data_IF_287709526669
#
_entry.id   IF_287709526669
#
_cell.length_a   1.000
_cell.length_b   1.000
_cell.length_c   1.000
_cell.angle_alpha   90.00
_cell.angle_beta   90.00
_cell.angle_gamma   90.00
#
_symmetry.space_group_name_H-M   'P 1'
#
loop_
_entity.id
_entity.type
_entity.pdbx_description
1 polymer ?
#
# COMPACT_ATOMS: atom_id res chain seq x y z
N UNK A 1 48.85 9.57 7.22
CA UNK A 1 46.71 8.67 6.93
C UNK A 1 46.57 9.43 6.10
N UNK A 2 46.74 9.31 4.82
CA UNK A 2 45.63 10.67 4.17
C UNK A 2 44.23 10.32 4.16
N UNK A 3 43.60 11.79 4.03
CA UNK A 3 42.30 12.14 4.41
C UNK A 3 41.43 11.21 3.74
N UNK A 4 41.93 10.94 2.78
CA UNK A 4 41.28 9.97 1.24
C UNK A 4 41.09 8.02 2.37
N UNK A 5 42.00 7.97 2.81
CA UNK A 5 42.28 6.60 3.49
C UNK A 5 41.39 6.54 4.54
N UNK A 6 41.06 7.41 5.03
CA UNK A 6 39.84 7.98 6.40
C UNK A 6 38.10 7.51 6.00
N UNK A 7 37.85 7.96 4.95
CA UNK A 7 37.41 8.14 4.05
C UNK A 7 36.47 6.68 3.26
N UNK A 8 37.42 6.60 2.50
CA UNK A 8 37.34 4.90 2.51
C UNK A 8 36.94 3.79 3.70
N UNK A 9 37.57 3.95 4.91
CA UNK A 9 37.75 3.46 6.14
C UNK A 9 36.21 3.48 7.02
N UNK A 10 35.57 4.82 6.71
CA UNK A 10 34.34 4.88 7.06
C UNK A 10 33.04 4.22 5.73
N UNK A 11 33.49 4.52 4.66
CA UNK A 11 32.38 4.21 3.75
C UNK A 11 32.19 2.36 4.07
N UNK A 12 33.78 1.64 4.16
CA UNK A 12 33.39 0.09 4.49
C UNK A 12 33.06 -0.05 5.89
N UNK A 13 33.53 0.10 6.85
CA UNK A 13 32.53 0.47 8.01
C UNK A 13 31.22 0.54 8.45
N UNK A 14 30.46 1.69 6.99
CA UNK A 14 29.22 1.93 7.30
C UNK A 14 28.69 0.77 6.29
N UNK A 15 29.34 0.09 5.38
CA UNK A 15 28.51 -1.02 5.10
C UNK A 15 28.46 -2.45 5.71
N UNK A 16 29.62 -2.46 6.78
CA UNK A 16 29.56 -3.67 7.38
C UNK A 16 28.26 -3.39 8.53
N UNK A 17 28.51 -1.98 9.04
CA UNK A 17 27.10 -1.92 10.19
C UNK A 17 25.90 -1.83 9.46
N UNK A 18 25.80 -1.79 8.10
CA UNK A 18 24.64 -2.04 7.44
C UNK A 18 23.92 -3.40 7.15
N UNK A 19 25.03 -4.06 6.53
CA UNK A 19 25.11 -5.31 6.78
C UNK A 19 24.52 -6.11 8.05
N UNK A 20 25.30 -5.40 9.25
CA UNK A 20 25.00 -6.72 10.24
C UNK A 20 23.24 -5.65 10.97
N UNK A 21 23.15 -4.42 10.56
CA UNK A 21 21.87 -3.79 10.54
C UNK A 21 20.34 -5.01 10.02
N UNK A 22 20.77 -5.33 8.56
CA UNK A 22 19.55 -5.75 7.99
C UNK A 22 19.66 -7.74 8.36
N UNK A 23 21.09 -8.35 8.84
CA UNK A 23 21.31 -9.53 9.63
C UNK A 23 20.80 -10.07 10.63
N UNK A 24 20.60 -8.76 11.55
CA UNK A 24 19.95 -9.35 13.48
C UNK A 24 18.52 -8.67 13.17
N UNK A 25 17.73 -7.62 11.96
CA UNK A 25 16.29 -7.70 11.53
C UNK A 25 15.99 -9.51 11.18
N UNK A 26 16.41 -10.08 10.39
CA UNK A 26 16.04 -11.28 9.98
C UNK A 26 16.43 -12.49 10.31
N UNK A 27 17.20 -11.94 11.90
CA UNK A 27 16.99 -13.07 12.90
C UNK A 27 15.96 -13.51 13.68
N UNK A 28 15.15 -14.25 13.38
CA UNK A 28 13.77 -14.55 14.05
C UNK A 28 13.90 -14.82 15.19
N UNK A 29 14.90 -15.73 15.74
CA UNK A 29 15.43 -15.85 17.57
C UNK A 29 15.93 -14.78 18.31
N UNK A 30 15.89 -13.30 17.68
CA UNK A 30 16.48 -12.43 18.23
C UNK A 30 15.07 -11.66 18.54
N UNK A 31 14.96 -11.54 20.13
CA UNK A 31 13.50 -11.08 20.63
C UNK A 31 13.70 -9.19 20.56
N UNK A 32 15.07 -8.75 20.76
CA UNK A 32 15.35 -7.41 20.17
C UNK A 32 15.62 -7.09 19.03
N UNK A 33 15.48 -7.64 17.94
CA UNK A 33 15.70 -7.68 16.69
C UNK A 33 15.60 -5.78 16.10
N UNK A 34 14.85 -4.97 16.61
CA UNK A 34 14.31 -4.18 16.18
C UNK A 34 15.11 -2.83 16.76
N UNK A 35 15.49 -3.09 18.39
CA UNK A 35 16.30 -2.59 18.91
C UNK A 35 18.11 -2.42 18.51
N UNK A 36 18.25 -3.81 17.71
CA UNK A 36 19.73 -4.26 16.93
C UNK A 36 19.27 -3.14 15.95
N UNK A 37 18.81 -3.55 14.32
CA UNK A 37 18.69 -3.26 13.60
C UNK A 37 18.92 -1.41 13.81
N UNK A 38 18.10 -0.96 14.56
CA UNK A 38 18.20 0.74 14.86
C UNK A 38 19.43 1.37 15.19
N UNK A 39 20.14 0.58 15.99
CA UNK A 39 21.22 0.66 16.57
C UNK A 39 22.29 0.49 14.90
N UNK A 40 22.59 -0.30 14.67
CA UNK A 40 23.51 -0.57 13.45
C UNK A 40 22.94 0.12 12.26
N UNK A 41 21.80 0.52 12.31
CA UNK A 41 21.26 1.24 10.54
C UNK A 41 21.67 2.66 10.98
N UNK A 42 21.66 3.60 12.16
CA UNK A 42 22.08 4.12 13.05
C UNK A 42 23.57 4.90 12.54
N UNK A 43 23.95 3.80 12.79
CA UNK A 43 25.79 3.97 13.30
C UNK A 43 25.78 3.78 11.83
N UNK A 44 25.87 3.11 10.57
CA UNK A 44 25.43 2.76 8.96
C UNK A 44 25.56 4.29 8.61
N UNK A 45 24.38 5.14 8.66
CA UNK A 45 23.89 6.27 8.37
C UNK A 45 24.95 7.51 8.90
N UNK A 46 25.58 7.28 10.34
CA UNK A 46 26.33 8.31 10.82
C UNK A 46 27.67 8.43 10.31
N UNK A 47 28.46 6.98 9.76
CA UNK A 47 29.36 6.59 9.35
C UNK A 47 29.34 7.03 7.62
N UNK A 48 28.40 6.87 6.88
CA UNK A 48 28.24 7.19 5.59
C UNK A 48 27.85 8.66 5.69
N UNK A 49 27.56 9.59 6.70
CA UNK A 49 27.02 10.79 6.00
C UNK A 49 28.60 12.24 6.66
N UNK A 50 29.24 11.24 7.78
CA UNK A 50 30.82 11.73 7.64
C UNK A 50 31.61 11.64 6.59
N UNK A 51 31.68 10.33 5.88
CA UNK A 51 32.57 10.30 4.88
C UNK A 51 32.04 11.36 3.62
N UNK A 52 30.60 11.84 3.54
CA UNK A 52 30.34 12.38 2.63
C UNK A 52 30.79 13.66 3.52
N UNK A 53 30.54 14.51 4.28
CA UNK A 53 30.70 15.64 4.84
C UNK A 53 32.36 16.13 4.80
N UNK A 54 33.26 14.94 5.13
CA UNK A 54 34.71 15.36 4.26
C UNK A 54 34.83 15.59 3.32
N UNK A 55 34.31 15.03 2.42
CA UNK A 55 34.21 15.08 0.88
C UNK A 55 33.72 16.15 0.23
N UNK A 56 32.87 16.56 1.10
CA UNK A 56 31.93 17.86 0.58
C UNK A 56 32.98 19.49 1.43
N UNK A 57 33.15 19.01 2.70
CA UNK A 57 33.38 20.42 3.91
C UNK A 57 34.73 20.02 3.99
N UNK A 58 35.24 19.25 3.92
CA UNK A 58 36.77 19.50 4.66
C UNK A 58 36.59 18.18 6.10
N UNK A 59 38.18 17.64 6.19
CA UNK A 59 38.12 16.52 7.76
C UNK A 59 37.68 17.25 8.62
N UNK A 60 38.00 18.84 9.31
CA UNK A 60 37.39 18.74 10.26
C UNK A 60 35.90 19.02 10.29
N UNK A 61 35.52 19.23 9.31
CA UNK A 61 33.70 19.19 9.34
C UNK A 61 33.13 17.91 10.45
N UNK A 62 33.67 16.90 10.63
CA UNK A 62 33.28 16.23 11.24
C UNK A 62 33.14 15.93 13.14
N UNK A 63 33.88 17.37 13.36
CA UNK A 63 34.16 17.37 14.38
C UNK A 63 33.30 18.56 15.23
N UNK A 64 33.09 18.72 16.39
CA UNK A 64 32.37 19.55 17.29
C UNK A 64 33.54 21.13 16.86
N UNK A 65 32.99 21.86 16.89
CA UNK A 65 34.48 23.34 16.90
C UNK A 65 34.89 23.94 18.34
N UNK A 66 33.96 23.61 19.80
CA UNK A 66 34.31 23.26 20.62
C UNK A 66 34.76 22.22 21.67
N UNK A 67 34.88 21.06 20.88
CA UNK A 67 35.92 19.90 21.30
C UNK A 67 36.17 18.70 20.44
N UNK A 68 37.81 19.62 19.93
CA UNK A 68 37.90 19.02 18.71
C UNK A 68 38.52 17.51 18.84
N UNK A 69 38.23 16.89 20.13
CA UNK A 69 38.34 15.68 20.41
C UNK A 69 37.23 14.41 19.60
N UNK A 70 35.74 14.96 19.90
CA UNK A 70 34.56 14.61 19.88
C UNK A 70 34.19 14.75 18.43
N UNK A 71 33.66 13.50 17.41
CA UNK A 71 32.82 13.73 16.49
C UNK A 71 31.46 14.38 16.56
N UNK A 72 30.74 15.03 15.63
CA UNK A 72 29.43 15.29 15.44
C UNK A 72 28.96 14.43 15.61
N UNK A 73 27.08 13.59 15.88
CA UNK A 73 26.44 12.82 15.95
C UNK A 73 25.68 12.75 14.89
N UNK A 74 24.91 11.68 14.72
CA UNK A 74 23.97 11.48 13.11
C UNK A 74 23.00 12.59 12.94
N UNK A 75 22.60 12.94 14.26
CA UNK A 75 21.82 13.93 13.91
C UNK A 75 22.21 15.51 13.79
N UNK A 76 23.08 15.53 13.77
CA UNK A 76 24.11 16.84 13.66
C UNK A 76 24.59 16.81 12.11
N UNK A 77 24.93 15.50 11.53
CA UNK A 77 25.25 15.36 10.31
C UNK A 77 23.91 15.86 9.25
N UNK A 78 22.83 15.25 10.16
CA UNK A 78 21.32 15.55 9.08
C UNK A 78 21.19 16.49 9.17
N UNK A 79 21.04 17.48 10.40
CA UNK A 79 21.10 18.64 10.19
C UNK A 79 21.42 19.35 8.52
N UNK A 80 23.05 19.23 9.02
CA UNK A 80 23.61 19.84 8.27
C UNK A 80 23.87 19.41 6.52
N UNK A 81 22.95 17.81 6.48
CA UNK A 81 23.09 17.62 4.96
C UNK A 81 21.71 17.83 4.56
N UNK A 82 20.63 17.37 5.32
CA UNK A 82 19.77 17.48 4.90
C UNK A 82 18.48 18.47 5.95
N UNK A 83 19.18 20.05 4.84
CA UNK A 83 18.90 21.14 5.86
C UNK A 83 17.12 21.32 5.68
N UNK A 84 16.22 20.86 4.92
CA UNK A 84 14.70 20.64 5.09
C UNK A 84 14.02 19.96 5.99
N UNK A 85 14.20 20.06 7.08
CA UNK A 85 13.91 19.73 8.36
C UNK A 85 12.30 18.95 7.65
N UNK A 86 11.18 19.28 6.89
CA UNK A 86 10.26 19.22 6.21
C UNK A 86 10.16 17.65 5.46
N UNK A 87 11.36 17.17 5.05
CA UNK A 87 11.82 16.32 4.06
C UNK A 87 11.53 15.03 4.37
N UNK A 88 10.92 14.15 3.34
CA UNK A 88 10.27 12.68 3.81
C UNK A 88 11.17 11.82 4.57
N UNK A 89 12.71 11.87 3.67
CA UNK A 89 13.79 11.07 4.62
C UNK A 89 14.83 11.44 5.64
N UNK A 90 14.34 12.80 5.78
CA UNK A 90 14.71 13.50 7.31
C UNK A 90 13.98 13.18 8.37
N UNK A 91 12.50 13.12 8.28
CA UNK A 91 11.78 12.72 8.85
C UNK A 91 12.02 11.52 9.56
N UNK A 92 12.16 10.14 8.41
CA UNK A 92 12.32 8.51 8.65
C UNK A 92 13.55 8.77 9.53
N UNK A 93 14.55 9.55 9.18
CA UNK A 93 15.83 9.20 10.23
C UNK A 93 15.42 9.63 11.46
N UNK A 94 14.65 10.82 11.51
CA UNK A 94 14.55 11.44 12.76
C UNK A 94 13.96 10.84 13.49
N UNK A 95 12.56 9.81 13.08
CA UNK A 95 11.74 8.74 13.68
C UNK A 95 12.99 7.73 14.43
N UNK A 96 13.55 7.19 13.60
CA UNK A 96 14.86 5.90 13.76
C UNK A 96 15.59 6.57 15.05
N UNK A 97 15.71 7.28 14.82
CA UNK A 97 16.84 7.91 16.13
C UNK A 97 16.10 7.92 17.45
N UNK A 98 14.77 8.80 17.13
CA UNK A 98 13.67 8.62 18.35
C UNK A 98 13.69 6.66 18.76
N UNK A 99 13.57 6.07 18.01
CA UNK A 99 13.54 4.83 18.16
C UNK A 99 14.78 4.51 18.91
N UNK A 100 15.65 4.58 18.25
CA UNK A 100 17.20 3.98 18.95
C UNK A 100 17.20 4.53 20.60
N UNK A 101 16.87 5.90 20.65
CA UNK A 101 17.13 6.42 22.01
C UNK A 101 16.30 6.15 22.58
N UNK A 102 14.85 5.12 22.25
CA UNK A 102 13.48 4.95 23.89
C UNK A 102 13.14 3.42 23.79
N UNK A 103 14.52 3.05 22.32
CA UNK A 103 14.42 1.19 22.47
C UNK A 103 14.86 0.50 23.66
N UNK A 104 15.38 1.16 24.32
CA UNK A 104 16.42 0.28 25.48
C UNK A 104 15.74 0.16 26.62
N UNK A 105 14.16 0.35 27.08
CA UNK A 105 13.44 -0.15 27.42
C UNK A 105 12.02 -0.27 27.28
N UNK A 106 11.45 -0.49 25.93
CA UNK A 106 10.16 -0.35 26.09
C UNK A 106 9.36 -1.83 24.63
N UNK A 107 10.07 -1.52 23.62
CA UNK A 107 9.92 -2.35 22.78
C UNK A 107 9.81 -4.21 23.11
N UNK A 108 8.29 -4.56 22.66
CA UNK A 108 7.96 -5.85 22.31
C UNK A 108 7.84 -6.12 21.24
N UNK A 109 7.97 -7.31 21.13
CA UNK A 109 7.71 -8.00 19.57
C UNK A 109 6.27 -7.47 18.57
N UNK A 110 5.09 -6.96 19.42
CA UNK A 110 3.92 -6.73 18.71
C UNK A 110 3.93 -5.81 18.21
N UNK A 111 4.58 -4.82 18.10
CA UNK A 111 5.21 -3.27 17.83
C UNK A 111 6.09 -2.82 16.45
N UNK A 112 6.68 -4.18 16.36
CA UNK A 112 7.57 -4.68 15.10
C UNK A 112 7.14 -4.17 14.00
N UNK A 113 5.45 -4.14 13.84
CA UNK A 113 4.55 -4.13 13.12
C UNK A 113 4.69 -2.26 12.31
N UNK A 114 4.88 -1.59 13.28
CA UNK A 114 4.67 -0.25 13.19
C UNK A 114 5.62 0.60 12.30
N UNK A 115 7.09 -0.47 12.64
CA UNK A 115 8.29 0.53 12.41
C UNK A 115 8.63 0.24 11.23
N UNK A 116 8.29 -1.07 11.02
CA UNK A 116 8.39 -2.07 9.43
C UNK A 116 8.34 -1.29 8.29
N UNK A 117 7.61 -0.20 7.62
CA UNK A 117 7.07 0.93 6.72
C UNK A 117 8.07 1.48 6.98
N UNK A 118 8.78 2.72 8.20
CA UNK A 118 9.71 3.24 8.67
C UNK A 118 11.09 2.66 7.79
N UNK A 119 11.14 1.22 8.68
CA UNK A 119 12.82 0.30 8.30
C UNK A 119 12.82 0.42 6.98
N UNK A 120 12.07 -0.21 6.33
CA UNK A 120 11.71 -0.63 4.78
C UNK A 120 12.57 0.73 3.85
N UNK A 121 12.08 1.59 4.11
CA UNK A 121 12.26 2.84 3.54
C UNK A 121 13.76 3.75 3.98
N UNK A 122 14.52 3.58 5.36
CA UNK A 122 15.53 3.99 5.70
C UNK A 122 16.23 2.87 5.13
N UNK A 123 16.16 1.21 4.96
CA UNK A 123 16.75 0.91 3.84
C UNK A 123 17.08 1.32 2.34
N UNK A 124 16.22 1.48 1.88
CA UNK A 124 15.95 2.47 0.07
C UNK A 124 17.11 3.56 0.35
N UNK A 125 16.06 4.49 1.17
CA UNK A 125 16.90 5.99 1.26
C UNK A 125 18.50 5.46 1.35
N UNK A 126 19.54 4.82 2.15
CA UNK A 126 19.96 4.51 2.45
C UNK A 126 21.31 4.35 1.17
N UNK A 127 20.35 3.07 0.15
CA UNK A 127 21.29 3.02 -0.63
C UNK A 127 21.30 3.67 -1.96
N UNK A 128 19.62 4.91 -1.77
CA UNK A 128 20.01 5.95 -2.31
C UNK A 128 20.97 6.78 -2.46
N UNK A 129 21.09 7.24 -1.38
CA UNK A 129 21.86 8.66 -0.69
C UNK A 129 24.05 7.52 -0.98
N UNK A 130 23.94 6.41 -0.07
CA UNK A 130 24.77 5.63 -0.34
C UNK A 130 25.73 5.63 -2.17
N UNK A 131 24.73 5.21 -3.09
CA UNK A 131 25.06 5.59 -4.49
C UNK A 131 25.21 6.88 -4.83
N UNK A 132 24.67 8.18 -4.28
CA UNK A 132 24.68 9.36 -4.83
C UNK A 132 25.76 9.96 -3.68
N UNK A 133 26.01 9.60 -3.25
CA UNK A 133 27.13 10.61 -1.97
C UNK A 133 28.43 10.00 -2.58
N UNK A 134 29.00 8.58 -2.71
CA UNK A 134 29.67 7.32 -2.89
C UNK A 134 30.23 6.56 -4.08
N UNK A 135 29.28 6.69 -4.57
CA UNK A 135 28.87 5.86 -6.26
C UNK A 135 29.37 4.71 -5.74
N UNK A 136 28.75 4.09 -4.45
CA UNK A 136 28.44 2.55 -4.07
C UNK A 136 27.23 2.19 -3.74
N UNK A 137 27.00 0.97 -4.81
CA UNK A 137 25.95 0.04 -4.85
C UNK A 137 25.94 -0.94 -3.74
N UNK A 138 24.26 -0.69 -3.06
CA UNK A 138 24.26 -1.83 -1.93
C UNK A 138 23.86 -3.21 -1.89
N UNK A 139 23.28 -2.95 -3.01
CA UNK A 139 22.24 -3.90 -3.98
C UNK A 139 23.49 -5.10 -4.47
N UNK A 140 24.83 -4.93 -4.24
CA UNK A 140 25.87 -5.83 -4.79
C UNK A 140 26.25 -6.17 -3.54
N UNK A 141 26.20 -5.82 -2.28
CA UNK A 141 26.30 -6.96 -1.33
C UNK A 141 25.49 -7.39 -0.07
N UNK A 142 24.34 -6.97 -0.48
CA UNK A 142 23.20 -7.67 -0.36
C UNK A 142 21.76 -7.57 -1.42
N UNK A 143 21.04 -8.44 -1.34
CA UNK A 143 20.04 -9.24 -2.06
C UNK A 143 18.81 -8.01 -2.03
N UNK A 144 18.26 -7.72 -3.24
CA UNK A 144 16.70 -6.86 -2.97
C UNK A 144 15.47 -6.71 -2.16
N UNK A 145 15.43 -7.99 -2.07
CA UNK A 145 14.34 -8.47 -0.88
C UNK A 145 14.97 -8.10 0.93
N UNK A 146 15.40 -7.34 0.82
CA UNK A 146 16.53 -7.38 2.26
C UNK A 146 15.77 -7.46 3.74
N UNK A 147 14.77 -6.89 3.85
CA UNK A 147 13.90 -7.42 5.18
C UNK A 147 12.50 -8.39 5.14
N UNK A 148 12.86 -9.38 5.64
CA UNK A 148 11.79 -10.77 5.78
C UNK A 148 10.69 -10.03 6.24
N UNK A 149 9.71 -10.00 5.08
CA UNK A 149 8.18 -9.36 6.23
C UNK A 149 7.50 -10.55 7.53
N UNK A 150 7.65 -10.23 8.64
CA UNK A 150 6.52 -11.67 8.80
C UNK A 150 5.13 -11.36 8.68
N UNK A 151 4.90 -12.56 8.15
CA UNK A 151 3.45 -13.17 7.66
C UNK A 151 2.20 -12.90 8.15
N UNK A 152 2.38 -13.08 9.70
CA UNK A 152 1.61 -12.89 10.87
C UNK A 152 1.63 -11.14 11.09
N UNK A 153 0.86 -10.48 10.16
CA UNK A 153 0.36 -9.28 10.34
C UNK A 153 -1.02 -9.27 11.52
N UNK A 154 -0.73 -9.59 12.36
CA UNK A 154 -1.83 -9.42 13.39
C UNK A 154 -1.98 -7.36 13.58
N UNK A 155 -3.58 -6.94 13.33
CA UNK A 155 -3.15 -5.41 13.39
C UNK A 155 -3.53 -5.33 15.18
N UNK A 156 -2.37 -4.45 15.19
CA UNK A 156 -2.87 -3.88 17.22
C UNK A 156 -4.18 -3.92 16.99
N UNK A 157 -4.26 -4.48 18.46
CA UNK A 157 -5.27 -4.59 19.37
C UNK A 157 -4.92 -3.62 20.94
N UNK A 158 -5.80 -2.37 20.64
CA UNK A 158 -5.47 -1.38 21.75
C UNK A 158 -5.97 -2.33 23.14
N UNK A 159 -6.86 -3.05 23.30
CA UNK A 159 -7.78 -3.84 24.47
C UNK A 159 -6.61 -4.75 24.67
N UNK A 160 -6.05 -5.35 24.15
CA UNK A 160 -4.73 -6.63 24.24
C UNK A 160 -3.77 -5.54 24.94
N UNK A 161 -3.16 -4.50 24.50
CA UNK A 161 -2.22 -3.89 24.65
C UNK A 161 -2.50 -3.11 26.12
N UNK A 162 -3.30 -2.55 26.26
CA UNK A 162 -3.60 -2.26 27.88
C UNK A 162 -3.98 -3.61 28.58
N UNK A 163 -4.50 -4.53 28.36
CA UNK A 163 -4.51 -5.38 29.38
C UNK A 163 -3.00 -6.36 29.69
N UNK A 164 -2.14 -6.16 28.68
CA UNK A 164 -0.72 -6.98 29.05
C UNK A 164 0.44 -5.55 29.91
N UNK A 165 0.21 -4.70 29.42
CA UNK A 165 1.09 -3.32 29.75
C UNK A 165 0.69 -2.63 31.05
N UNK A 166 1.21 -1.83 31.64
CA UNK A 166 1.44 -0.57 32.75
C UNK A 166 0.41 0.30 31.92
N UNK A 167 -0.48 1.11 32.78
CA UNK A 167 -1.35 2.56 32.06
C UNK A 167 -0.36 3.53 31.11
N UNK A 168 1.00 3.83 31.60
CA UNK A 168 1.88 5.00 31.19
C UNK A 168 2.46 3.87 29.66
N UNK A 169 2.94 3.19 29.88
CA UNK A 169 3.57 2.21 28.91
C UNK A 169 2.29 1.96 27.30
N UNK A 170 1.54 0.97 27.73
CA UNK A 170 0.59 1.22 26.80
C UNK A 170 -0.34 2.06 26.03
N UNK A 171 -0.25 3.69 26.70
CA UNK A 171 -0.57 5.21 26.70
C UNK A 171 0.66 5.58 25.20
N UNK A 172 1.43 5.70 26.06
CA UNK A 172 2.27 5.57 25.21
C UNK A 172 2.69 4.97 23.89
N UNK A 173 2.63 3.73 23.88
CA UNK A 173 2.47 3.04 22.71
C UNK A 173 1.37 2.91 21.93
N UNK A 174 0.26 3.40 22.25
CA UNK A 174 -1.02 3.88 21.35
C UNK A 174 -0.61 4.99 20.73
N UNK A 175 -0.16 6.30 21.48
CA UNK A 175 0.02 7.50 21.19
C UNK A 175 1.54 7.33 19.64
N UNK A 176 2.04 6.62 20.10
CA UNK A 176 3.38 6.55 19.05
C UNK A 176 2.97 5.94 17.78
N UNK A 177 1.78 4.93 17.52
CA UNK A 177 0.94 4.54 16.89
C UNK A 177 0.22 5.03 16.05
N UNK A 178 -0.37 5.68 16.70
CA UNK A 178 -1.50 6.86 16.20
C UNK A 178 -0.77 7.83 15.57
N UNK A 179 0.02 8.42 16.08
CA UNK A 179 1.40 9.43 15.19
C UNK A 179 2.16 9.05 13.99
N UNK A 180 2.55 7.65 13.92
CA UNK A 180 3.16 7.13 12.77
C UNK A 180 2.10 7.01 11.83
N UNK A 181 1.04 6.41 12.34
CA UNK A 181 -0.10 6.46 11.07
C UNK A 181 -0.15 7.41 10.26
N UNK A 182 -0.24 8.44 11.07
CA UNK A 182 -0.57 10.00 10.91
C UNK A 182 0.38 10.64 9.70
N UNK A 183 1.33 10.21 10.16
CA UNK A 183 2.88 10.71 9.39
C UNK A 183 2.57 9.59 8.18
N UNK A 184 2.56 8.18 8.12
CA UNK A 184 2.55 7.62 7.27
C UNK A 184 2.05 8.16 6.03
N UNK A 185 0.42 8.29 6.50
CA UNK A 185 -1.00 9.07 5.36
C UNK A 185 -0.53 10.17 4.95
N UNK A 186 0.15 10.67 5.76
CA UNK A 186 0.55 12.49 5.08
C UNK A 186 2.01 12.76 3.95
N UNK A 187 3.11 12.08 4.57
CA UNK A 187 4.13 11.82 3.24
C UNK A 187 3.94 10.42 2.92
N UNK A 188 5.34 10.70 1.61
CA UNK A 188 5.54 9.50 0.80
C UNK A 188 6.25 8.59 0.73
N UNK A 189 6.66 7.69 -0.11
CA UNK A 189 7.62 6.56 0.29
C UNK A 189 8.97 7.05 0.82
N UNK A 190 9.50 8.03 0.45
CA UNK A 190 10.57 8.55 1.61
C UNK A 190 10.67 8.25 2.89
N UNK A 191 9.47 8.80 3.49
CA UNK A 191 9.43 8.56 5.12
C UNK A 191 8.82 7.20 5.29
N UNK A 192 7.80 6.56 4.92
CA UNK A 192 7.41 5.01 5.03
C UNK A 192 6.74 4.24 3.60
N UNK A 193 7.16 3.29 3.83
CA UNK A 193 6.89 2.03 2.45
C UNK A 193 5.60 1.62 3.00
N UNK A 194 4.38 2.11 2.19
CA UNK A 194 3.44 1.44 2.55
C UNK A 194 2.46 -0.31 1.68
N UNK A 195 2.98 -1.04 3.10
CA UNK A 195 2.11 -2.43 2.33
C UNK A 195 1.42 -2.43 2.17
N UNK A 196 0.28 -2.40 1.35
CA UNK A 196 -1.19 -2.52 0.74
C UNK A 196 -1.42 -4.50 0.35
N UNK A 197 -2.13 -5.05 1.65
CA UNK A 197 -2.63 -6.11 1.36
C UNK A 197 -3.76 -5.90 0.71
N UNK A 198 -3.95 -6.36 -1.05
CA UNK A 198 -4.80 -6.37 -1.74
C UNK A 198 -5.75 -7.68 -1.76
N UNK A 199 -7.03 -8.25 -1.07
CA UNK A 199 -7.22 -9.27 -0.65
C UNK A 199 -8.08 -9.32 -1.88
N UNK A 200 -8.04 -10.72 -2.60
CA UNK A 200 -9.02 -10.97 -3.82
C UNK A 200 -9.40 -12.36 -3.32
N UNK A 201 -10.89 -12.85 -3.91
CA UNK A 201 -10.87 -14.17 -4.04
C UNK A 201 -11.45 -14.75 -5.19
N UNK A 202 -10.20 -16.08 -5.97
CA UNK A 202 -10.70 -16.26 -6.59
C UNK A 202 -11.45 -17.84 -6.36
N UNK A 203 -11.83 -18.52 -7.56
CA UNK A 203 -12.46 -19.50 -7.69
C UNK A 203 -11.71 -20.65 -8.53
N UNK A 204 -10.05 -20.13 -9.12
CA UNK A 204 -9.16 -21.16 -9.55
C UNK A 204 -8.05 -21.43 -8.50
N UNK A 205 -8.54 -22.83 -7.65
CA UNK A 205 -7.06 -23.10 -6.91
C UNK A 205 -5.60 -22.94 -7.23
N UNK A 206 -5.24 -22.74 -8.01
CA UNK A 206 -3.93 -22.70 -8.48
C UNK A 206 -3.51 -21.41 -8.56
N UNK A 207 -4.85 -20.41 -8.18
CA UNK A 207 -4.23 -18.99 -8.35
C UNK A 207 -4.79 -18.58 -7.01
N UNK A 208 -4.79 -19.30 -6.16
CA UNK A 208 -5.07 -18.68 -4.68
C UNK A 208 -3.82 -19.48 -3.52
N UNK A 209 -3.17 -18.18 -3.38
CA UNK A 209 -2.31 -18.08 -1.82
C UNK A 209 -2.64 -18.72 -0.91
N UNK A 210 -3.89 -18.84 -0.34
CA UNK A 210 -4.74 -18.91 0.84
C UNK A 210 -6.23 -19.58 0.82
N UNK A 211 -6.65 -20.82 1.33
CA UNK A 211 -8.23 -21.46 1.42
C UNK A 211 -8.88 -20.50 2.69
N UNK A 212 -9.59 -19.72 2.53
CA UNK A 212 -10.61 -19.38 3.42
C UNK A 212 -11.93 -20.28 3.52
N UNK A 213 -12.74 -20.18 4.88
CA UNK A 213 -13.96 -20.89 4.63
C UNK A 213 -14.80 -19.43 5.63
N UNK A 214 -16.33 -19.30 5.25
CA UNK A 214 -16.95 -18.03 6.25
C UNK A 214 -17.34 -18.66 7.29
N UNK A 215 -16.82 -18.73 8.60
CA UNK A 215 -17.20 -18.88 9.93
C UNK A 215 -17.86 -18.12 11.00
N UNK A 216 -19.09 -18.50 10.92
CA UNK A 216 -20.30 -17.48 11.61
C UNK A 216 -20.44 -17.37 12.98
N UNK A 217 -19.02 -18.14 13.02
CA UNK A 217 -18.78 -17.92 14.65
C UNK A 217 -17.31 -17.20 15.01
N UNK A 218 -16.92 -16.70 13.83
CA UNK A 218 -15.32 -16.07 14.39
C UNK A 218 -14.93 -14.61 15.28
N UNK A 219 -14.61 -14.90 15.84
CA UNK A 219 -14.63 -13.84 16.70
C UNK A 219 -13.69 -11.99 16.16
N UNK A 220 -13.45 -12.81 14.90
CA UNK A 220 -13.24 -11.23 14.24
C UNK A 220 -13.88 -11.37 12.76
N UNK A 221 -15.10 -10.05 12.55
CA UNK A 221 -16.10 -10.12 11.56
C UNK A 221 -15.20 -9.38 10.64
N UNK A 222 -14.74 -10.13 9.40
CA UNK A 222 -14.20 -9.61 8.07
C UNK A 222 -15.23 -9.28 7.39
N UNK A 223 -15.33 -7.76 7.00
CA UNK A 223 -16.33 -7.28 5.63
C UNK A 223 -16.09 -7.59 4.68
N UNK A 224 -17.02 -8.60 3.49
CA UNK A 224 -17.51 -8.92 2.54
C UNK A 224 -15.88 -8.71 1.68
N UNK A 225 -15.25 -8.79 1.07
CA UNK A 225 -14.32 -8.91 0.40
C UNK A 225 -14.35 -8.63 -1.00
N UNK A 226 -15.11 -7.55 -1.27
CA UNK A 226 -15.56 -7.75 -2.47
C UNK A 226 -14.98 -7.76 -4.14
N UNK A 227 -14.87 -8.53 -4.76
CA UNK A 227 -14.32 -8.35 -5.84
C UNK A 227 -14.29 -7.71 -6.99
N UNK A 228 -13.04 -6.86 -6.84
CA UNK A 228 -12.69 -5.16 -8.06
C UNK A 228 -13.00 -6.98 -9.08
N UNK A 229 -14.06 -6.51 -9.74
CA UNK A 229 -14.49 -6.71 -10.96
C UNK A 229 -14.24 -5.89 -12.10
N UNK A 230 -13.67 -6.11 -13.49
CA UNK A 230 -13.21 -4.89 -14.30
C UNK A 230 -15.46 -5.05 -14.96
N UNK A 231 -15.58 -3.31 -15.12
CA UNK A 231 -16.72 -3.29 -15.87
C UNK A 231 -16.62 -3.91 -17.06
N UNK A 232 -15.24 -3.69 -17.84
CA UNK A 232 -15.36 -4.68 -19.18
C UNK A 232 -15.50 -5.81 -19.06
N UNK A 233 -15.36 -6.95 -17.83
CA UNK A 233 -15.64 -7.96 -17.59
C UNK A 233 -16.86 -7.83 -17.05
N UNK A 234 -17.58 -7.27 -16.22
CA UNK A 234 -19.05 -7.39 -15.84
C UNK A 234 -20.08 -6.92 -17.02
N UNK A 235 -19.99 -5.46 -17.55
CA UNK A 235 -20.79 -4.81 -18.51
C UNK A 235 -20.35 -5.02 -19.70
N UNK A 236 -19.97 -6.32 -20.29
CA UNK A 236 -19.57 -6.41 -21.99
C UNK A 236 -19.85 -5.85 -22.88
N UNK A 237 -21.28 -5.24 -22.94
CA UNK A 237 -22.27 -5.56 -24.19
C UNK A 237 -22.49 -3.29 -24.36
N UNK A 238 -22.00 -3.20 -25.49
CA UNK A 238 -22.91 -2.29 -25.86
C UNK A 238 -24.56 -1.91 -26.32
N UNK A 239 -25.25 -0.78 -26.36
CA UNK A 239 -26.85 -0.76 -26.49
C UNK A 239 -26.79 -1.85 -27.97
N UNK A 240 -25.97 -1.35 -29.42
CA UNK A 240 -25.60 -2.21 -30.26
C UNK A 240 -25.50 -3.67 -30.28
N UNK A 241 -24.61 -3.88 -29.17
CA UNK A 241 -24.80 -5.62 -29.09
C UNK A 241 -25.76 -5.71 -28.53
N UNK A 242 -26.21 -5.46 -26.92
CA UNK A 242 -27.26 -5.90 -26.73
C UNK A 242 -28.62 -6.45 -27.47
N UNK A 243 -28.86 -5.49 -28.46
CA UNK A 243 -30.29 -5.45 -29.67
C UNK A 243 -29.91 -6.69 -30.82
N UNK A 244 -28.24 -6.96 -31.01
CA UNK A 244 -28.27 -8.16 -31.64
C UNK A 244 -28.48 -9.35 -30.96
N UNK A 245 -27.74 -9.21 -29.98
CA UNK A 245 -28.02 -10.19 -29.04
C UNK A 245 -29.27 -10.21 -28.65
N UNK A 246 -30.23 -10.06 -28.40
CA UNK A 246 -31.76 -10.27 -27.86
C UNK A 246 -32.21 -10.59 -29.14
N UNK A 247 -32.43 -10.00 -30.10
CA UNK A 247 -33.28 -10.54 -31.72
C UNK A 247 -32.12 -11.95 -31.77
N UNK A 248 -30.98 -11.70 -31.77
CA UNK A 248 -30.84 -13.61 -32.14
C UNK A 248 -31.32 -14.79 -30.76
N UNK A 249 -31.77 -14.40 -29.51
CA UNK A 249 -32.25 -14.82 -28.81
C UNK A 249 -34.07 -14.84 -29.40
N UNK A 250 -34.41 -13.95 -29.68
CA UNK A 250 -35.99 -13.78 -30.08
C UNK A 250 -35.97 -14.76 -31.04
N UNK A 251 -35.18 -14.93 -32.23
CA UNK A 251 -35.22 -15.95 -33.19
C UNK A 251 -35.11 -17.18 -32.69
N UNK A 252 -34.24 -17.21 -31.82
CA UNK A 252 -34.28 -18.60 -31.57
C UNK A 252 -35.84 -19.44 -30.47
N UNK A 253 -36.20 -18.24 -29.80
CA UNK A 253 -37.49 -18.33 -29.28
C UNK A 253 -38.98 -18.47 -30.23
N UNK A 254 -38.66 -18.58 -31.06
CA UNK A 254 -39.88 -18.38 -32.43
C UNK A 254 -40.78 -17.06 -32.57
N UNK A 255 -40.13 -15.94 -31.41
CA UNK A 255 -40.97 -14.74 -31.37
C UNK A 255 -40.49 -13.94 -32.97
N UNK A 256 -41.70 -13.42 -33.71
CA UNK A 256 -41.52 -12.57 -34.97
C UNK A 256 -41.40 -11.07 -34.81
N UNK A 257 -40.74 -10.84 -33.81
CA UNK A 257 -40.60 -9.18 -32.99
C UNK A 257 -39.54 -9.04 -33.64
N UNK A 258 -39.03 -8.09 -34.21
CA UNK A 258 -37.58 -7.26 -34.11
C UNK A 258 -37.86 -6.01 -33.52
N UNK A 259 -36.30 -6.42 -32.62
CA UNK A 259 -36.45 -5.80 -31.50
C UNK A 259 -35.07 -4.59 -32.32
N UNK A 260 -35.34 -3.36 -31.72
CA UNK A 260 -34.67 -2.25 -32.20
C UNK A 260 -34.36 -1.37 -31.07
N UNK A 261 -33.34 -0.07 -31.51
CA UNK A 261 -32.83 0.89 -30.69
C UNK A 261 -33.89 1.57 -30.03
N UNK A 262 -35.35 1.93 -30.77
CA UNK A 262 -36.42 2.74 -30.13
C UNK A 262 -36.93 1.91 -28.54
N UNK A 263 -37.15 0.36 -29.07
CA UNK A 263 -37.25 -0.68 -28.34
C UNK A 263 -36.63 -0.69 -26.83
N UNK A 264 -35.04 -0.51 -27.07
CA UNK A 264 -34.28 -0.78 -25.91
C UNK A 264 -34.25 0.30 -25.20
N UNK A 265 -34.16 1.76 -25.80
CA UNK A 265 -34.80 3.34 -24.98
C UNK A 265 -35.80 2.62 -24.03
N UNK A 266 -37.44 2.68 -24.71
CA UNK A 266 -38.22 2.14 -24.16
C UNK A 266 -38.04 1.45 -22.60
N UNK A 267 -37.46 0.40 -22.93
CA UNK A 267 -37.05 -0.30 -21.63
C UNK A 267 -36.20 0.07 -20.79
N UNK A 268 -35.14 0.86 -21.43
CA UNK A 268 -33.97 1.23 -20.19
C UNK A 268 -34.83 2.89 -19.34
N UNK A 269 -35.42 3.13 -19.80
CA UNK A 269 -36.36 4.30 -19.18
C UNK A 269 -37.86 3.52 -18.11
N UNK A 270 -38.02 2.56 -18.47
CA UNK A 270 -39.70 2.31 -17.84
C UNK A 270 -39.00 0.94 -16.83
N UNK A 271 -37.66 0.18 -17.15
CA UNK A 271 -36.74 -0.19 -15.56
C UNK A 271 -35.75 0.35 -15.36
N UNK A 272 -35.74 1.42 -15.32
CA UNK A 272 -34.70 2.09 -15.32
C UNK A 272 -33.01 1.49 -15.02
N UNK A 273 -32.98 1.23 -16.31
CA UNK A 273 -31.69 0.30 -16.38
C UNK A 273 -30.45 0.72 -16.46
N UNK A 274 -30.42 2.38 -16.41
CA UNK A 274 -29.14 3.28 -16.27
C UNK A 274 -28.53 3.81 -14.82
N UNK A 275 -29.86 3.48 -14.02
CA UNK A 275 -29.48 3.46 -12.28
C UNK A 275 -29.04 2.93 -11.85
N UNK A 276 -29.47 1.59 -12.36
CA UNK A 276 -29.32 0.30 -11.66
C UNK A 276 -27.20 -0.80 -11.90
N UNK A 277 -26.65 -0.34 -11.34
CA UNK A 277 -25.37 -0.93 -11.00
C UNK A 277 -25.48 -2.32 -11.41
N UNK A 278 -26.07 -3.08 -11.60
CA UNK A 278 -26.30 -4.71 -11.78
C UNK A 278 -26.26 -4.56 -13.27
N UNK A 279 -27.21 -3.67 -13.90
CA UNK A 279 -27.76 -3.95 -14.76
C UNK A 279 -26.88 -2.89 -16.09
N UNK A 280 -26.47 -1.70 -15.99
CA UNK A 280 -25.39 -0.99 -16.67
C UNK A 280 -24.48 -0.02 -15.82
N UNK A 281 -23.33 0.01 -16.03
CA UNK A 281 -22.19 0.76 -16.42
C UNK A 281 -22.22 2.34 -16.89
N UNK A 282 -21.98 3.27 -16.29
CA UNK A 282 -21.74 4.98 -16.52
C UNK A 282 -20.30 5.08 -16.72
N UNK A 283 -19.81 5.13 -17.56
CA UNK A 283 -18.58 6.11 -17.69
C UNK A 283 -19.08 7.51 -17.75
N UNK A 284 -18.65 8.28 -16.62
CA UNK A 284 -18.41 9.55 -16.98
C UNK A 284 -16.80 10.65 -17.11
N UNK A 285 -16.31 9.50 -18.17
CA UNK A 285 -15.26 10.35 -18.69
C UNK A 285 -15.26 11.75 -19.86
N UNK A 286 -16.29 11.62 -20.67
CA UNK A 286 -16.85 12.58 -21.24
C UNK A 286 -17.72 13.79 -20.92
N UNK A 287 -18.06 15.09 -21.36
CA UNK A 287 -19.19 15.94 -20.93
C UNK A 287 -20.33 15.01 -21.48
N UNK A 288 -20.69 14.23 -22.05
CA UNK A 288 -22.03 13.35 -22.50
C UNK A 288 -21.36 12.01 -21.59
N UNK A 289 -21.99 10.91 -20.98
CA UNK A 289 -21.75 9.61 -20.46
C UNK A 289 -21.89 8.55 -21.21
N UNK A 290 -21.17 7.75 -21.13
CA UNK A 290 -20.84 6.64 -22.30
C UNK A 290 -21.54 5.21 -21.18
N UNK A 291 -22.32 4.58 -21.83
CA UNK A 291 -22.90 3.57 -21.03
C UNK A 291 -22.57 2.03 -21.66
N UNK A 292 -22.38 1.15 -20.85
CA UNK A 292 -22.09 -0.29 -21.31
C UNK A 292 -22.98 -1.06 -19.82
N UNK A 293 -23.42 -2.28 -20.71
CA UNK A 293 -24.79 -3.16 -20.16
C UNK A 293 -24.08 -4.44 -19.73
N UNK A 294 -24.65 -4.84 -19.19
CA UNK A 294 -24.50 -6.72 -18.41
C UNK A 294 -25.53 -7.41 -19.41
N UNK A 295 -24.90 -8.76 -19.02
CA UNK A 295 -25.46 -10.09 -19.23
C UNK A 295 -27.26 -10.02 -19.23
N UNK A 296 -27.29 -9.66 -17.83
CA UNK A 296 -28.26 -9.73 -16.81
C UNK A 296 -29.64 -8.85 -17.35
N UNK A 297 -29.03 -7.25 -17.84
CA UNK A 297 -29.88 -6.38 -19.18
C UNK A 297 -30.56 -6.99 -20.42
N UNK A 298 -30.11 -7.95 -20.83
CA UNK A 298 -30.45 -9.00 -22.36
C UNK A 298 -31.20 -10.12 -21.46
N UNK A 299 -30.96 -10.64 -20.64
CA UNK A 299 -32.11 -11.81 -19.84
C UNK A 299 -33.40 -10.72 -19.19
N UNK A 300 -33.35 -10.08 -18.65
CA UNK A 300 -34.43 -9.26 -18.34
C UNK A 300 -35.26 -9.22 -19.48
N UNK A 301 -35.11 -8.06 -20.70
CA UNK A 301 -35.42 -7.74 -21.51
C UNK A 301 -36.17 -8.92 -22.27
N UNK A 302 -35.64 -10.50 -22.49
CA UNK A 302 -35.75 -10.94 -23.04
C UNK A 302 -37.55 -11.86 -22.48
N UNK A 303 -37.10 -12.02 -21.02
CA UNK A 303 -38.19 -12.70 -20.06
C UNK A 303 -38.93 -11.44 -20.12
N UNK A 304 -39.21 -10.27 -20.15
CA UNK A 304 -40.63 -9.46 -20.37
C UNK A 304 -40.89 -9.47 -21.44
N UNK A 305 -40.22 -9.68 -22.57
CA UNK A 305 -40.88 -9.80 -23.96
C UNK A 305 -41.19 -11.37 -24.40
N UNK A 306 -41.01 -12.47 -23.25
CA UNK A 306 -41.23 -13.60 -23.18
C UNK A 306 -42.59 -13.85 -22.82
N UNK A 307 -43.01 -12.69 -22.01
CA UNK A 307 -43.90 -13.21 -20.81
C UNK A 307 -45.35 -12.19 -21.39
N UNK A 308 -45.18 -11.48 -22.14
CA UNK A 308 -46.26 -10.60 -23.42
C UNK A 308 -45.72 -10.49 -25.05
N UNK A 309 -45.26 -11.42 -25.48
CA UNK A 309 -44.95 -10.87 -26.88
C UNK A 309 -45.50 -9.94 -27.87
N UNK A 310 -46.55 -9.33 -27.56
CA UNK A 310 -47.74 -8.82 -28.70
C UNK A 310 -47.86 -7.58 -28.29
N UNK A 311 -48.16 -7.20 -26.72
CA UNK A 311 -48.58 -5.78 -26.53
C UNK A 311 -47.73 -5.29 -25.41
N UNK A 312 -46.58 -5.65 -25.12
CA UNK A 312 -45.28 -5.17 -24.85
C UNK A 312 -45.03 -3.97 -24.58
N UNK A 313 -44.47 -4.11 -26.19
CA UNK A 313 -44.54 -2.61 -26.83
C UNK A 313 -45.37 -1.25 -26.45
N UNK A 314 -46.74 -1.81 -26.83
CA UNK A 314 -47.49 -0.94 -26.55
C UNK A 314 -47.93 -0.37 -25.12
N UNK A 315 -47.80 -1.60 -24.08
CA UNK A 315 -48.32 -1.19 -22.84
C UNK A 315 -46.81 -0.54 -22.47
N UNK A 316 -45.54 -0.38 -22.66
CA UNK A 316 -45.01 0.44 -22.27
C UNK A 316 -44.58 1.92 -22.62
N UNK A 317 -45.21 2.16 -24.00
CA UNK A 317 -45.61 3.22 -24.86
C UNK A 317 -46.63 4.02 -24.03
N UNK A 318 -47.48 3.41 -23.65
CA UNK A 318 -48.86 3.69 -22.77
C UNK A 318 -48.60 3.93 -21.63
N UNK A 319 -47.24 3.60 -20.81
CA UNK A 319 -47.26 4.03 -19.06
C UNK A 319 -46.50 4.88 -19.47
N UNK A 320 -45.60 5.37 -20.12
CA UNK A 320 -44.72 6.77 -20.16
C UNK A 320 -45.34 7.95 -20.57
N UNK A 321 -46.65 7.47 -21.19
CA UNK A 321 -47.75 9.31 -21.30
C UNK A 321 -48.32 9.47 -19.75
N UNK A 322 -48.58 8.79 -18.52
CA UNK A 322 -48.80 9.52 -17.31
C UNK A 322 -47.94 9.66 -16.41
#
# INVERSE_FOLDING_TARGET
>A
MVVKDIVEKLIEKSKEAFIMAIEIYNKPTIHYRIEGFSFFICNAWELMLKAHMINKFGYPSIYYKDNPNRTITLEKCIEQIFTNNKAPLRLNLEKIIDLRNTSTHFITEEYEMVYIPLFQSCVFNFNEKMSEFHNVDMTELIPQNFLTLSVSMKSLDVNEIRAKYPIELADKLINTNSTITEMISENNQGFAIRVEHYHYLTKDKNKATSHVYIDKNAATPATIIKELKDPNDTHKYTAKNCIKEINKRLKKLGISLVFNMHHFKLFCNYYEIKTNPKLCYTYKVTSNPTYSYSMQTIELIVEEIKKDPINIIGNLKNRQKK
#
